data_IF_536743120894
#
_entry.id   IF_536743120894
#
_cell.length_a   1.000
_cell.length_b   1.000
_cell.length_c   1.000
_cell.angle_alpha   90.00
_cell.angle_beta   90.00
_cell.angle_gamma   90.00
#
_symmetry.space_group_name_H-M   'P 1'
#
loop_
_entity.id
_entity.type
_entity.pdbx_description
1 polymer ?
#
# COMPACT_ATOMS: atom_id res chain seq x y z
N UNK A 1 11.11 -16.66 5.27
CA UNK A 1 12.71 -17.06 5.40
C UNK A 1 12.50 -18.40 5.40
N UNK A 2 13.64 -19.01 4.59
CA UNK A 2 13.99 -20.67 4.64
C UNK A 2 14.31 -21.10 6.05
N UNK A 3 14.05 -21.57 6.62
CA UNK A 3 14.41 -22.05 8.39
C UNK A 3 15.79 -22.88 7.93
N UNK A 4 15.95 -23.71 6.29
CA UNK A 4 17.34 -24.17 6.27
C UNK A 4 18.13 -23.09 6.50
N UNK A 5 18.27 -21.95 6.09
CA UNK A 5 19.20 -20.81 6.16
C UNK A 5 19.78 -20.50 7.78
N UNK A 6 18.51 -20.58 8.82
CA UNK A 6 18.77 -20.00 10.14
C UNK A 6 19.69 -21.39 10.58
N UNK A 7 18.85 -22.68 10.05
CA UNK A 7 19.93 -23.57 10.82
C UNK A 7 21.02 -23.86 10.55
N UNK A 8 21.50 -23.81 9.45
CA UNK A 8 22.99 -23.67 8.18
C UNK A 8 23.92 -22.66 9.19
N UNK A 9 23.26 -21.21 9.32
CA UNK A 9 24.01 -19.87 9.87
C UNK A 9 24.10 -20.07 11.05
N UNK A 10 23.56 -20.96 12.04
CA UNK A 10 23.37 -21.04 13.42
C UNK A 10 24.51 -22.22 13.81
N UNK A 11 24.89 -23.15 12.78
CA UNK A 11 25.68 -24.37 13.45
C UNK A 11 26.80 -23.58 12.81
N UNK A 12 27.50 -22.56 11.70
CA UNK A 12 28.49 -21.92 11.16
C UNK A 12 28.93 -21.27 12.35
N UNK A 13 28.37 -20.09 13.20
CA UNK A 13 28.16 -19.59 14.46
C UNK A 13 28.86 -20.32 15.27
N UNK A 14 28.08 -21.36 15.56
CA UNK A 14 28.11 -21.89 16.59
C UNK A 14 29.46 -22.92 16.46
N UNK A 15 29.89 -23.15 15.27
CA UNK A 15 31.25 -23.54 15.19
C UNK A 15 32.63 -22.77 15.51
N UNK A 16 32.42 -21.40 15.10
CA UNK A 16 33.18 -20.63 14.88
C UNK A 16 33.82 -20.19 16.22
N UNK A 17 32.57 -20.25 17.61
CA UNK A 17 32.34 -20.32 18.83
C UNK A 17 33.32 -21.26 19.55
N UNK A 18 32.51 -22.55 19.41
CA UNK A 18 33.78 -23.19 19.52
C UNK A 18 35.08 -23.47 19.10
N UNK A 19 35.60 -22.77 17.81
CA UNK A 19 36.89 -22.96 17.70
C UNK A 19 37.39 -21.83 18.41
N UNK A 20 36.47 -20.67 18.80
CA UNK A 20 37.81 -19.40 19.77
C UNK A 20 37.66 -19.63 21.49
N UNK A 21 36.38 -20.59 21.96
CA UNK A 21 36.72 -20.87 23.02
C UNK A 21 37.42 -22.12 23.31
N UNK A 22 36.71 -23.68 22.45
CA UNK A 22 38.18 -24.55 23.31
C UNK A 22 39.42 -24.38 23.76
N UNK A 23 40.08 -23.35 22.92
CA UNK A 23 41.39 -22.77 23.18
C UNK A 23 41.79 -22.02 24.38
N UNK A 24 40.86 -21.41 24.12
CA UNK A 24 40.67 -20.27 25.99
C UNK A 24 40.71 -21.37 27.70
N UNK A 25 40.23 -22.62 26.95
CA UNK A 25 39.49 -23.41 28.17
C UNK A 25 40.52 -24.16 28.53
N UNK A 26 41.57 -25.04 27.25
CA UNK A 26 42.61 -25.78 27.57
C UNK A 26 43.71 -25.06 27.60
N UNK A 27 44.45 -25.06 29.10
CA UNK A 27 45.16 -24.46 29.81
C UNK A 27 46.42 -25.17 29.22
N UNK A 28 47.78 -24.41 28.79
CA UNK A 28 48.76 -24.86 29.05
C UNK A 28 49.59 -25.59 28.15
N UNK A 29 49.18 -25.20 26.43
CA UNK A 29 50.17 -26.26 25.75
C UNK A 29 50.29 -24.55 24.54
N UNK A 30 52.10 -24.57 24.20
CA UNK A 30 52.48 -23.70 23.72
C UNK A 30 52.21 -22.62 22.66
N UNK A 31 51.29 -21.69 23.17
CA UNK A 31 50.28 -20.52 22.90
C UNK A 31 50.70 -19.85 21.19
N UNK A 32 52.12 -20.10 20.78
CA UNK A 32 52.90 -19.24 19.66
C UNK A 32 52.40 -20.01 18.39
N UNK A 33 52.56 -21.41 18.33
CA UNK A 33 52.25 -22.01 16.90
C UNK A 33 50.69 -22.47 16.94
N UNK A 34 49.63 -22.60 17.65
CA UNK A 34 48.42 -23.19 17.35
C UNK A 34 47.70 -21.90 16.36
N UNK A 35 47.78 -20.38 16.98
CA UNK A 35 46.84 -19.45 16.69
C UNK A 35 47.50 -19.16 15.13
N UNK A 36 48.53 -19.40 14.55
CA UNK A 36 48.04 -19.53 12.77
C UNK A 36 47.73 -20.51 11.76
N UNK A 37 47.69 -21.59 12.22
CA UNK A 37 46.96 -22.70 12.06
C UNK A 37 45.43 -22.70 12.15
N UNK A 38 44.59 -22.12 13.68
CA UNK A 38 43.78 -21.67 14.03
C UNK A 38 43.13 -20.83 13.06
N UNK A 39 43.88 -19.32 12.24
CA UNK A 39 43.36 -18.57 11.79
C UNK A 39 43.40 -19.23 10.04
N UNK A 40 44.70 -19.96 9.54
CA UNK A 40 44.62 -20.71 8.57
C UNK A 40 43.08 -21.66 8.10
N UNK A 41 42.86 -22.13 9.43
CA UNK A 41 41.20 -23.18 9.18
C UNK A 41 40.51 -22.13 9.23
N UNK A 42 39.83 -21.25 9.89
CA UNK A 42 39.04 -19.90 9.57
C UNK A 42 38.63 -19.18 8.21
N UNK A 43 39.62 -18.83 7.80
CA UNK A 43 40.46 -18.25 6.81
C UNK A 43 39.86 -19.51 5.55
N UNK A 44 39.46 -20.91 5.65
CA UNK A 44 39.61 -21.68 4.47
C UNK A 44 38.15 -22.12 4.45
N UNK A 45 37.48 -22.27 5.67
CA UNK A 45 36.36 -23.20 6.33
C UNK A 45 35.21 -21.91 5.73
N UNK A 46 35.27 -20.40 6.33
CA UNK A 46 34.20 -19.97 6.33
C UNK A 46 34.38 -19.73 4.67
N UNK A 47 34.74 -19.67 4.05
CA UNK A 47 34.64 -18.94 2.40
C UNK A 47 33.88 -20.43 1.74
N UNK A 48 34.74 -21.58 2.40
CA UNK A 48 33.85 -22.78 1.74
C UNK A 48 32.57 -23.16 1.91
N UNK A 49 32.25 -22.86 3.34
CA UNK A 49 31.33 -23.10 3.73
C UNK A 49 29.89 -21.91 3.31
N UNK A 50 30.53 -20.34 2.99
CA UNK A 50 30.07 -19.70 2.08
C UNK A 50 29.34 -19.96 0.60
N UNK A 51 30.07 -20.48 0.44
CA UNK A 51 30.59 -20.95 -1.31
C UNK A 51 29.12 -21.79 -1.20
N UNK A 52 29.01 -23.69 -0.32
CA UNK A 52 28.55 -24.56 -0.13
C UNK A 52 27.01 -23.92 -0.01
N UNK A 53 26.76 -22.76 0.97
CA UNK A 53 25.22 -22.40 1.33
C UNK A 53 24.82 -21.64 0.48
N UNK A 54 25.81 -20.38 -0.25
CA UNK A 54 25.58 -20.09 -1.64
C UNK A 54 24.84 -20.99 -3.16
N UNK A 55 25.60 -22.38 -2.87
CA UNK A 55 25.32 -23.03 -4.27
C UNK A 55 23.78 -24.10 -3.43
N UNK A 56 24.21 -23.77 -1.94
CA UNK A 56 22.23 -25.01 -1.76
C UNK A 56 21.06 -24.03 -1.60
N UNK A 57 21.37 -22.94 -1.41
CA UNK A 57 19.92 -21.60 -0.85
C UNK A 57 20.12 -20.47 -2.07
N UNK A 58 21.17 -20.19 -2.48
CA UNK A 58 21.29 -19.18 -3.29
C UNK A 58 20.50 -19.31 -4.82
N UNK A 59 20.27 -18.40 -5.53
CA UNK A 59 19.72 -18.54 -6.66
C UNK A 59 21.12 -18.62 -7.80
N UNK A 60 22.18 -19.19 -8.03
CA UNK A 60 23.03 -18.98 -9.05
C UNK A 60 22.75 -18.12 -10.63
N UNK A 61 22.05 -18.64 -10.93
CA UNK A 61 20.92 -18.41 -11.95
C UNK A 61 20.62 -17.16 -12.38
N UNK A 62 20.41 -16.38 -11.04
CA UNK A 62 19.66 -14.93 -10.65
C UNK A 62 21.01 -14.03 -11.07
N UNK A 63 22.25 -14.49 -11.62
CA UNK A 63 23.81 -13.38 -11.85
C UNK A 63 23.87 -13.55 -13.41
N UNK A 64 22.94 -14.24 -14.12
CA UNK A 64 23.05 -14.38 -15.31
C UNK A 64 23.37 -12.93 -15.90
N UNK A 65 24.56 -12.60 -16.83
CA UNK A 65 24.52 -11.27 -17.46
C UNK A 65 23.02 -11.00 -18.38
N UNK A 66 22.15 -9.73 -17.61
CA UNK A 66 21.20 -9.26 -18.63
C UNK A 66 21.17 -9.33 -20.18
N UNK A 67 22.24 -8.75 -20.66
CA UNK A 67 22.61 -9.31 -22.23
C UNK A 67 21.94 -10.55 -22.57
N UNK A 68 22.11 -11.60 -21.49
CA UNK A 68 22.06 -13.13 -22.10
C UNK A 68 20.22 -13.43 -22.82
N UNK A 69 19.68 -12.50 -21.73
CA UNK A 69 17.86 -12.80 -21.78
C UNK A 69 17.72 -12.17 -23.12
N UNK A 70 18.33 -10.92 -23.24
CA UNK A 70 17.97 -9.44 -24.21
C UNK A 70 18.33 -10.17 -25.55
N UNK A 71 19.52 -11.01 -25.63
CA UNK A 71 19.90 -11.77 -27.01
C UNK A 71 19.00 -12.86 -27.35
N UNK A 72 18.54 -13.22 -26.47
CA UNK A 72 18.20 -14.26 -26.92
C UNK A 72 16.79 -14.56 -27.14
N UNK A 73 15.84 -12.70 -26.64
CA UNK A 73 14.57 -13.03 -26.79
C UNK A 73 14.68 -11.71 -28.43
N UNK A 74 15.74 -11.14 -28.69
CA UNK A 74 16.48 -10.55 -29.98
C UNK A 74 16.52 -11.93 -31.13
N UNK A 75 17.16 -13.02 -31.00
CA UNK A 75 17.17 -14.01 -31.70
C UNK A 75 15.89 -14.81 -32.27
N UNK A 76 15.00 -14.64 -31.20
CA UNK A 76 13.55 -15.36 -31.29
C UNK A 76 12.78 -14.34 -32.11
N UNK A 77 12.87 -13.13 -31.79
CA UNK A 77 12.38 -11.54 -32.91
C UNK A 77 12.84 -12.52 -34.12
N UNK A 78 13.96 -12.79 -34.49
CA UNK A 78 14.74 -12.57 -36.02
C UNK A 78 13.86 -14.10 -36.53
N UNK A 79 13.09 -15.07 -35.59
CA UNK A 79 13.04 -16.64 -36.23
C UNK A 79 11.13 -16.02 -36.31
N UNK A 80 10.66 -15.08 -35.31
CA UNK A 80 9.46 -14.83 -35.55
C UNK A 80 8.83 -13.93 -36.51
N UNK A 81 10.20 -13.15 -37.21
CA UNK A 81 10.06 -12.21 -39.19
C UNK A 81 9.98 -12.98 -39.66
N UNK A 82 11.13 -14.18 -39.45
CA UNK A 82 11.14 -14.72 -40.99
C UNK A 82 9.75 -16.05 -40.96
N UNK A 83 9.40 -16.22 -40.46
CA UNK A 83 8.26 -17.00 -40.11
C UNK A 83 6.73 -15.77 -40.64
N UNK A 84 6.56 -14.31 -40.12
CA UNK A 84 5.89 -13.44 -41.00
C UNK A 84 6.20 -13.30 -42.41
N UNK A 85 7.56 -13.52 -42.75
CA UNK A 85 7.58 -13.64 -44.19
C UNK A 85 6.91 -14.20 -45.32
N UNK A 86 6.61 -15.59 -44.40
CA UNK A 86 5.82 -16.48 -45.10
C UNK A 86 4.80 -16.39 -45.07
N UNK A 87 4.01 -16.36 -44.16
CA UNK A 87 2.46 -16.07 -43.70
C UNK A 87 2.63 -14.55 -42.93
N UNK A 88 1.90 -13.71 -43.37
CA UNK A 88 2.07 -12.25 -42.75
C UNK A 88 0.75 -12.18 -42.11
N UNK A 89 -0.31 -13.02 -42.03
CA UNK A 89 -1.51 -12.97 -41.55
C UNK A 89 -1.65 -13.80 -40.48
N UNK A 90 -0.73 -14.04 -39.79
CA UNK A 90 -0.53 -15.19 -38.46
C UNK A 90 -0.70 -13.96 -37.49
N UNK A 91 -1.47 -13.81 -36.68
CA UNK A 91 -2.30 -12.78 -35.86
C UNK A 91 -1.40 -13.06 -34.18
N UNK A 92 -1.64 -14.22 -33.91
CA UNK A 92 -0.42 -15.16 -33.05
C UNK A 92 0.88 -14.57 -32.88
N UNK A 93 1.43 -15.01 -34.20
CA UNK A 93 3.07 -14.64 -34.65
C UNK A 93 3.29 -12.89 -34.42
N UNK A 94 2.52 -12.32 -34.82
CA UNK A 94 2.54 -10.63 -34.25
C UNK A 94 2.02 -10.71 -33.17
N UNK A 95 1.10 -10.83 -32.46
CA UNK A 95 1.08 -11.17 -30.70
C UNK A 95 2.85 -11.34 -30.10
N UNK A 96 2.92 -12.18 -30.11
CA UNK A 96 4.32 -12.93 -29.78
C UNK A 96 5.54 -12.23 -30.13
N UNK A 97 5.55 -11.08 -31.08
CA UNK A 97 6.68 -10.19 -31.66
C UNK A 97 6.44 -9.33 -30.94
N UNK A 98 5.08 -8.66 -30.90
CA UNK A 98 4.57 -7.34 -29.62
C UNK A 98 5.15 -7.38 -28.58
N UNK A 99 4.77 -8.96 -27.44
CA UNK A 99 5.27 -8.67 -26.14
C UNK A 99 6.56 -9.38 -25.96
N UNK A 100 7.38 -9.83 -27.20
CA UNK A 100 8.72 -9.95 -27.26
C UNK A 100 9.40 -8.74 -27.18
N UNK A 101 8.79 -7.56 -27.87
CA UNK A 101 9.50 -6.13 -28.07
C UNK A 101 9.25 -5.59 -26.68
N UNK A 102 8.03 -5.76 -26.02
CA UNK A 102 7.74 -5.25 -24.41
C UNK A 102 8.63 -5.47 -23.72
N UNK A 103 8.81 -6.88 -23.77
CA UNK A 103 9.83 -7.30 -22.76
C UNK A 103 11.30 -6.70 -23.27
N UNK A 104 11.61 -6.40 -23.81
CA UNK A 104 12.73 -5.49 -24.56
C UNK A 104 12.39 -4.40 -24.21
N UNK A 105 11.93 -3.63 -23.68
CA UNK A 105 10.89 -2.18 -23.49
C UNK A 105 11.12 -1.86 -24.52
N UNK A 106 10.80 -1.75 -25.84
CA UNK A 106 10.94 -1.56 -27.32
C UNK A 106 9.53 -0.68 -27.82
N UNK A 107 8.77 -0.03 -27.07
CA UNK A 107 7.51 0.23 -26.72
C UNK A 107 6.78 0.43 -28.37
N UNK A 108 7.55 1.55 -28.77
CA UNK A 108 7.35 1.75 -30.48
C UNK A 108 7.10 0.55 -31.50
N UNK A 109 8.07 -0.42 -31.09
CA UNK A 109 8.10 -1.34 -31.71
C UNK A 109 6.89 -2.22 -31.75
N UNK A 110 6.58 -2.55 -30.61
CA UNK A 110 5.59 -3.82 -29.70
C UNK A 110 4.03 -2.96 -30.21
N UNK A 111 3.77 -1.45 -30.33
CA UNK A 111 2.79 -0.97 -30.81
C UNK A 111 2.53 -1.20 -32.48
N UNK A 112 3.73 -1.15 -33.39
CA UNK A 112 3.49 -1.54 -34.76
C UNK A 112 2.98 -3.03 -34.95
N UNK A 113 3.27 -3.87 -34.33
CA UNK A 113 3.25 -5.38 -34.27
C UNK A 113 2.11 -5.40 -33.37
N UNK A 114 1.46 -5.18 -32.63
CA UNK A 114 0.27 -5.50 -31.91
C UNK A 114 -0.95 -4.55 -32.51
N UNK A 115 -0.43 -3.59 -33.52
CA UNK A 115 -1.32 -2.91 -34.77
C UNK A 115 -1.78 -3.73 -35.43
N UNK A 116 -0.57 -4.81 -36.22
CA UNK A 116 -0.82 -5.26 -36.72
C UNK A 116 -1.44 -6.68 -36.59
N UNK A 117 -1.12 -7.11 -35.51
CA UNK A 117 -2.17 -8.14 -34.57
C UNK A 117 -3.63 -7.67 -34.72
N UNK A 118 -4.07 -6.87 -33.82
CA UNK A 118 -5.29 -6.29 -33.87
C UNK A 118 -5.90 -5.90 -35.27
N UNK A 119 -5.48 -5.61 -36.62
CA UNK A 119 -5.61 -5.61 -37.64
C UNK A 119 -6.67 -6.71 -38.46
N UNK A 120 -5.40 -7.95 -38.04
CA UNK A 120 -5.83 -9.13 -38.80
C UNK A 120 -7.07 -9.96 -37.54
N UNK A 121 -7.02 -10.12 -36.29
CA UNK A 121 -8.11 -10.05 -35.16
C UNK A 121 -8.53 -8.88 -34.52
N UNK A 122 -9.02 -8.23 -34.88
CA UNK A 122 -9.98 -7.12 -34.42
C UNK A 122 -10.51 -6.72 -32.87
N UNK A 123 -11.66 -8.36 -32.56
CA UNK A 123 -12.06 -8.89 -31.68
C UNK A 123 -11.37 -8.86 -30.74
N UNK A 124 -10.19 -9.52 -30.60
CA UNK A 124 -9.28 -10.48 -29.39
C UNK A 124 -8.99 -9.61 -28.34
N UNK A 125 -9.43 -9.30 -26.91
CA UNK A 125 -9.71 -8.46 -25.79
C UNK A 125 -8.03 -8.80 -25.09
N UNK A 126 -7.02 -9.67 -25.84
CA UNK A 126 -5.71 -9.44 -25.42
C UNK A 126 -5.50 -8.93 -25.93
N UNK A 127 -5.00 -8.35 -27.15
CA UNK A 127 -4.41 -7.85 -28.41
C UNK A 127 -5.15 -6.49 -27.75
N UNK A 128 -6.04 -5.70 -27.79
CA UNK A 128 -6.39 -4.53 -27.09
C UNK A 128 -5.65 -4.10 -25.46
N UNK A 129 -5.99 -5.12 -24.68
CA UNK A 129 -5.59 -4.80 -23.21
C UNK A 129 -3.72 -4.51 -23.64
N UNK A 130 -2.79 -5.46 -24.29
CA UNK A 130 -1.78 -5.37 -24.50
C UNK A 130 -0.94 -4.18 -25.38
N UNK A 131 -2.25 -4.07 -26.15
CA UNK A 131 -1.87 -2.35 -27.24
C UNK A 131 -1.91 -1.19 -26.29
N UNK A 132 -2.88 -1.41 -25.50
CA UNK A 132 -3.52 -0.29 -24.46
C UNK A 132 -2.37 -0.28 -23.45
N UNK A 133 -1.72 -0.62 -22.75
CA UNK A 133 -0.55 -0.99 -22.32
C UNK A 133 0.89 -0.52 -22.40
N UNK A 134 0.70 -0.41 -24.25
CA UNK A 134 2.39 -0.59 -24.97
C UNK A 134 2.59 0.93 -24.99
N UNK A 135 0.85 1.58 -25.33
CA UNK A 135 0.33 3.17 -25.76
C UNK A 135 0.72 3.67 -24.67
N UNK A 136 0.73 3.07 -23.30
CA UNK A 136 0.85 3.91 -21.59
C UNK A 136 2.25 3.83 -22.06
N UNK A 137 2.85 3.00 -21.58
CA UNK A 137 4.52 3.03 -21.51
C UNK A 137 5.31 3.87 -22.56
N UNK A 138 4.75 3.89 -24.23
CA UNK A 138 5.28 4.74 -24.92
C UNK A 138 5.03 6.33 -25.27
N UNK A 139 4.01 6.16 -24.03
CA UNK A 139 3.35 7.85 -24.02
C UNK A 139 4.59 8.51 -23.05
N UNK A 140 5.33 7.86 -22.37
CA UNK A 140 5.91 8.23 -20.79
C UNK A 140 4.97 8.73 -20.07
N UNK A 141 3.50 8.65 -19.74
CA UNK A 141 2.71 9.43 -19.27
C UNK A 141 2.26 8.75 -17.88
N UNK A 142 1.81 9.35 -16.69
CA UNK A 142 1.49 8.35 -15.94
C UNK A 142 -0.36 8.03 -16.30
N UNK A 143 -0.52 8.61 -17.05
CA UNK A 143 -2.21 8.83 -17.40
C UNK A 143 -2.49 7.70 -19.03
N UNK A 144 -4.09 7.08 -19.09
CA UNK A 144 -4.16 6.32 -20.15
C UNK A 144 -4.08 7.67 -21.28
N UNK A 145 -3.88 7.21 -22.88
CA UNK A 145 -4.45 7.69 -23.74
C UNK A 145 -5.98 7.55 -24.15
N UNK A 146 -6.63 8.84 -24.62
CA UNK A 146 -8.21 8.33 -25.19
C UNK A 146 -8.03 6.79 -25.91
N UNK A 147 -7.15 6.65 -26.75
CA UNK A 147 -7.32 5.35 -27.63
C UNK A 147 -7.02 3.84 -26.22
N UNK A 148 -6.07 3.94 -25.47
CA UNK A 148 -5.71 2.73 -24.59
C UNK A 148 -6.79 3.02 -23.81
N UNK A 149 -7.80 3.37 -23.51
CA UNK A 149 -8.83 3.87 -23.01
C UNK A 149 -9.91 3.17 -23.25
N UNK A 150 -10.55 3.16 -24.47
CA UNK A 150 -11.39 2.77 -25.73
C UNK A 150 -11.09 1.36 -25.86
N UNK A 151 -9.91 0.96 -26.27
CA UNK A 151 -9.62 -0.31 -26.06
C UNK A 151 -9.54 -1.18 -24.98
N UNK A 152 -9.27 -0.71 -24.10
CA UNK A 152 -9.82 -1.45 -22.61
C UNK A 152 -10.97 -1.46 -22.12
N UNK A 153 -12.27 -0.72 -22.16
CA UNK A 153 -13.47 -1.16 -22.38
C UNK A 153 -14.15 -1.70 -23.20
N UNK A 154 -13.66 -1.74 -24.45
CA UNK A 154 -13.96 -2.81 -25.84
C UNK A 154 -13.75 -4.37 -25.41
N UNK A 155 -12.34 -4.34 -25.23
CA UNK A 155 -12.27 -5.77 -24.35
C UNK A 155 -12.94 -6.43 -22.86
N UNK A 156 -13.48 -5.30 -22.16
CA UNK A 156 -13.91 -5.89 -21.07
C UNK A 156 -15.49 -5.57 -21.34
N UNK A 157 -15.88 -5.60 -22.64
CA UNK A 157 -17.31 -5.95 -23.32
C UNK A 157 -17.31 -7.35 -24.10
N UNK A 158 -15.95 -7.45 -24.30
CA UNK A 158 -15.68 -9.07 -24.65
C UNK A 158 -15.33 -9.86 -23.74
N UNK A 159 -14.91 -9.65 -22.80
CA UNK A 159 -14.47 -10.54 -22.08
C UNK A 159 -14.20 -9.66 -20.83
N UNK A 160 -15.52 -9.84 -19.59
CA UNK A 160 -15.62 -9.35 -18.27
C UNK A 160 -14.89 -10.03 -17.33
N UNK A 161 -13.66 -10.76 -17.96
CA UNK A 161 -12.80 -11.49 -16.41
C UNK A 161 -11.18 -11.35 -16.96
N UNK A 162 -10.87 -9.96 -17.77
CA UNK A 162 -9.87 -9.28 -17.60
C UNK A 162 -9.00 -8.56 -16.64
N UNK A 163 -8.27 -9.32 -15.86
CA UNK A 163 -8.18 -8.26 -14.57
C UNK A 163 -7.02 -7.44 -15.12
N UNK A 164 -6.26 -7.52 -15.64
CA UNK A 164 -5.41 -6.49 -16.04
C UNK A 164 -6.16 -5.23 -17.02
N UNK A 165 -6.70 -5.41 -17.08
CA UNK A 165 -8.15 -4.28 -18.35
C UNK A 165 -8.64 -3.30 -16.72
N UNK A 166 -9.50 -4.08 -15.54
CA UNK A 166 -10.12 -3.50 -14.41
C UNK A 166 -8.79 -2.86 -13.88
N UNK A 167 -7.28 -3.19 -13.83
CA UNK A 167 -6.33 -2.44 -12.94
C UNK A 167 -6.18 -1.43 -14.08
N UNK A 168 -5.84 -1.47 -15.40
CA UNK A 168 -5.42 0.00 -15.61
C UNK A 168 -6.61 1.12 -16.07
N UNK A 169 -7.37 0.75 -15.93
CA UNK A 169 -8.93 1.49 -16.03
C UNK A 169 -9.10 1.90 -14.30
N UNK A 170 -8.97 1.44 -13.24
CA UNK A 170 -8.83 1.80 -12.11
C UNK A 170 -7.94 2.75 -11.55
N UNK A 171 -6.95 2.63 -11.93
CA UNK A 171 -5.68 3.26 -11.78
C UNK A 171 -5.65 4.55 -12.64
N UNK A 172 -6.32 4.69 -14.05
CA UNK A 172 -6.28 5.61 -14.90
C UNK A 172 -7.56 6.66 -14.08
N UNK A 173 -8.34 5.80 -13.60
CA UNK A 173 -9.86 6.40 -12.52
C UNK A 173 -9.22 7.62 -11.47
N UNK A 174 -8.01 6.65 -10.62
CA UNK A 174 -7.66 7.40 -9.48
C UNK A 174 -7.11 8.80 -10.16
N UNK A 175 -6.20 8.74 -10.81
CA UNK A 175 -5.34 9.71 -11.74
C UNK A 175 -5.81 10.62 -12.03
N UNK A 176 -7.52 10.32 -12.97
CA UNK A 176 -8.16 11.43 -12.74
C UNK A 176 -8.95 12.15 -11.78
N UNK A 177 -9.19 11.93 -10.80
CA UNK A 177 -9.87 11.96 -9.32
C UNK A 177 -10.91 11.39 -9.78
N UNK A 178 -11.27 10.70 -10.59
CA UNK A 178 -12.63 10.07 -10.75
C UNK A 178 -12.80 8.82 -9.96
N UNK A 179 -13.37 9.20 -8.34
CA UNK A 179 -13.18 8.03 -7.21
C UNK A 179 -14.21 7.11 -7.82
N UNK A 180 -15.41 7.80 -8.19
CA UNK A 180 -16.78 6.60 -8.84
C UNK A 180 -16.43 5.74 -9.48
N UNK A 181 -15.63 5.73 -10.44
CA UNK A 181 -15.11 5.06 -11.66
C UNK A 181 -14.01 4.31 -10.83
N UNK A 182 -13.31 4.37 -10.57
CA UNK A 182 -12.13 4.16 -9.81
C UNK A 182 -12.99 2.85 -8.65
N UNK A 183 -13.62 3.28 -7.92
CA UNK A 183 -14.05 2.17 -6.74
C UNK A 183 -14.68 1.03 -7.88
N UNK A 184 -15.43 1.29 -8.75
CA UNK A 184 -16.73 0.31 -9.42
C UNK A 184 -15.26 -0.95 -10.42
N UNK A 185 -14.48 0.03 -10.68
CA UNK A 185 -13.36 -0.79 -11.64
C UNK A 185 -12.49 -1.87 -11.00
N UNK A 186 -11.52 -1.34 -9.49
CA UNK A 186 -10.96 -1.68 -8.58
C UNK A 186 -11.87 -2.95 -7.88
N UNK A 187 -13.40 -2.72 -7.88
CA UNK A 187 -14.23 -3.70 -6.74
C UNK A 187 -14.54 -5.11 -7.97
N UNK A 188 -14.91 -4.99 -9.71
CA UNK A 188 -14.24 -6.12 -10.57
C UNK A 188 -13.53 -6.47 -10.09
N UNK A 189 -12.18 -5.95 -9.85
CA UNK A 189 -10.66 -6.72 -10.26
C UNK A 189 -10.88 -7.24 -9.30
N UNK A 190 -11.25 -6.85 -7.66
CA UNK A 190 -10.84 -7.49 -6.17
C UNK A 190 -11.63 -9.11 -6.40
N UNK A 191 -12.84 -8.75 -7.02
CA UNK A 191 -13.80 -10.14 -7.19
C UNK A 191 -12.92 -11.10 -7.86
N UNK A 192 -12.34 -11.03 -8.83
CA UNK A 192 -11.85 -11.61 -10.11
C UNK A 192 -10.55 -12.29 -9.40
N UNK A 193 -9.87 -11.64 -8.60
CA UNK A 193 -8.90 -12.11 -7.60
C UNK A 193 -8.54 -13.43 -6.93
N UNK A 194 -7.67 -14.18 -6.51
CA UNK A 194 -7.38 -15.35 -5.28
C UNK A 194 -6.70 -14.27 -4.63
N UNK A 195 -7.02 -14.42 -3.14
CA UNK A 195 -6.89 -14.08 -2.09
C UNK A 195 -4.91 -14.06 -2.08
N UNK A 196 -4.25 -13.20 -1.46
CA UNK A 196 -2.63 -12.68 -1.92
C UNK A 196 -2.18 -11.59 -2.03
N UNK A 197 -1.05 -11.22 -1.99
CA UNK A 197 -0.71 -9.94 -2.38
C UNK A 197 -1.10 -9.15 -3.04
N UNK A 198 -1.38 -9.84 -4.13
CA UNK A 198 -1.97 -8.92 -5.72
C UNK A 198 -3.11 -8.42 -5.13
N UNK A 199 -4.28 -8.89 -4.55
CA UNK A 199 -5.86 -8.47 -4.03
C UNK A 199 -6.04 -7.74 -2.57
N UNK A 200 -4.57 -7.68 -1.94
CA UNK A 200 -4.46 -6.88 -0.68
C UNK A 200 -3.97 -5.51 -1.29
N UNK A 201 -2.84 -5.10 -2.89
CA UNK A 201 -2.46 -4.04 -2.99
C UNK A 201 -3.83 -3.44 -3.49
N UNK A 202 -4.79 -4.09 -4.35
CA UNK A 202 -5.92 -3.50 -4.62
C UNK A 202 -6.21 -3.14 -4.33
N UNK A 203 -6.93 -3.81 -2.82
CA UNK A 203 -7.80 -3.56 -1.68
C UNK A 203 -7.22 -1.89 -1.10
N UNK A 204 -5.65 -1.80 -1.20
CA UNK A 204 -5.63 -0.58 -0.30
C UNK A 204 -5.42 0.50 -1.26
N UNK A 205 -5.60 0.39 -3.14
CA UNK A 205 -5.99 1.69 -4.06
C UNK A 205 -7.86 1.61 -3.99
N UNK A 206 -8.23 0.61 -3.67
CA UNK A 206 -9.22 0.25 -3.38
C UNK A 206 -9.85 1.41 -2.07
N UNK A 207 -9.31 1.24 -1.22
CA UNK A 207 -9.62 2.05 -0.20
C UNK A 207 -9.37 3.75 -0.15
N UNK A 208 -8.25 3.55 -0.91
CA UNK A 208 -7.70 4.72 -1.55
C UNK A 208 -9.03 6.07 -2.41
N UNK A 209 -9.24 5.01 -3.28
CA UNK A 209 -10.30 5.75 -3.86
C UNK A 209 -11.72 5.87 -3.31
N UNK A 210 -12.50 5.05 -2.17
CA UNK A 210 -13.26 5.54 -1.10
C UNK A 210 -13.18 6.48 -0.46
N UNK A 211 -11.61 6.91 0.19
CA UNK A 211 -11.69 8.47 0.93
C UNK A 211 -11.63 9.38 -0.24
N UNK A 212 -10.82 9.07 -1.38
CA UNK A 212 -11.14 10.62 -2.01
C UNK A 212 -12.57 10.44 -2.91
N UNK A 213 -13.49 9.78 -2.72
CA UNK A 213 -15.40 9.83 -2.97
C UNK A 213 -15.55 10.51 -2.13
N UNK A 214 -15.59 9.89 -0.60
CA UNK A 214 -15.82 10.59 0.71
C UNK A 214 -15.68 12.05 1.11
N UNK A 215 -14.46 12.37 0.11
CA UNK A 215 -14.29 13.76 0.26
C UNK A 215 -14.36 14.75 -1.07
N UNK A 216 -14.85 13.86 -2.07
CA UNK A 216 -15.07 14.98 -2.84
C UNK A 216 -17.00 14.74 -3.09
N UNK A 217 -17.64 14.18 -2.46
CA UNK A 217 -19.11 14.47 -2.22
C UNK A 217 -18.91 15.47 -0.98
N UNK A 218 -19.27 16.54 -1.39
CA UNK A 218 -20.23 17.52 -0.31
C UNK A 218 -20.98 17.00 0.37
N UNK A 219 -20.94 16.91 1.76
CA UNK A 219 -21.84 16.64 2.60
C UNK A 219 -23.26 17.17 2.07
N UNK A 220 -23.68 16.10 1.52
CA UNK A 220 -25.62 16.53 1.08
C UNK A 220 -26.30 15.58 1.53
N UNK A 221 -27.10 16.02 2.25
CA UNK A 221 -28.63 15.44 2.96
C UNK A 221 -28.63 13.80 2.93
N UNK A 222 -28.42 13.52 4.11
CA UNK A 222 -28.25 12.04 4.72
C UNK A 222 -29.82 11.51 4.44
N UNK A 223 -30.50 10.96 2.78
CA UNK A 223 -31.55 10.64 2.94
C UNK A 223 -31.10 9.08 2.46
N UNK A 224 -31.36 7.94 2.55
CA UNK A 224 -31.49 6.30 2.06
C UNK A 224 -29.83 6.13 1.87
N UNK A 225 -29.08 5.71 2.84
CA UNK A 225 -28.02 4.47 2.79
C UNK A 225 -28.46 3.77 4.07
N UNK A 226 -28.54 2.58 4.29
CA UNK A 226 -28.59 2.12 5.88
C UNK A 226 -27.44 2.08 6.23
N UNK A 227 -27.44 3.29 7.40
CA UNK A 227 -26.70 3.64 8.42
C UNK A 227 -26.35 2.68 9.23
N UNK A 228 -25.35 1.69 9.20
CA UNK A 228 -24.48 0.73 10.26
C UNK A 228 -24.19 2.08 11.70
N UNK A 229 -25.22 2.30 12.57
CA UNK A 229 -25.14 3.72 13.69
C UNK A 229 -23.88 4.47 14.14
N UNK A 230 -24.13 5.74 13.94
CA UNK A 230 -23.25 6.43 14.37
C UNK A 230 -22.85 6.97 16.21
N UNK A 231 -21.67 6.16 16.19
CA UNK A 231 -21.89 5.35 18.44
C UNK A 231 -22.01 6.76 19.24
N UNK A 232 -21.13 7.83 18.42
CA UNK A 232 -20.67 9.32 19.61
C UNK A 232 -21.05 10.46 18.40
N UNK A 233 -21.82 11.49 18.85
CA UNK A 233 -21.62 12.62 18.47
C UNK A 233 -22.00 13.90 19.33
N UNK A 234 -20.46 14.38 19.28
CA UNK A 234 -19.95 15.73 19.94
C UNK A 234 -20.27 17.09 19.26
N UNK A 235 -21.05 18.20 19.92
CA UNK A 235 -20.46 19.13 19.56
C UNK A 235 -20.25 19.86 20.30
N UNK A 236 -19.13 20.91 19.47
CA UNK A 236 -17.90 21.34 19.79
C UNK A 236 -18.78 22.83 19.94
N UNK A 237 -18.51 24.03 21.09
CA UNK A 237 -18.41 25.01 20.92
C UNK A 237 -17.73 26.08 21.53
N UNK A 238 -16.80 27.39 21.24
CA UNK A 238 -16.19 28.13 22.24
C UNK A 238 -16.90 28.84 22.99
N UNK A 239 -16.52 29.45 24.09
CA UNK A 239 -17.30 30.64 25.07
C UNK A 239 -16.83 32.15 24.30
N UNK A 240 -17.94 32.72 23.96
CA UNK A 240 -17.54 34.20 23.36
C UNK A 240 -16.50 34.56 24.06
N UNK A 241 -16.57 34.62 25.15
CA UNK A 241 -14.96 34.99 25.68
C UNK A 241 -13.63 34.92 25.26
N UNK A 242 -13.68 33.63 25.03
CA UNK A 242 -12.44 33.26 24.58
C UNK A 242 -12.07 33.54 22.71
N UNK A 243 -13.43 33.50 22.30
CA UNK A 243 -13.23 33.49 20.32
C UNK A 243 -12.28 34.08 20.31
N UNK A 244 -11.97 35.49 20.95
CA UNK A 244 -11.20 36.72 20.39
C UNK A 244 -9.25 35.90 20.48
N UNK A 245 -9.27 35.37 20.84
CA UNK A 245 -8.03 34.10 21.24
C UNK A 245 -7.71 32.82 20.33
N UNK A 246 -8.96 32.44 19.91
CA UNK A 246 -8.77 31.40 18.78
C UNK A 246 -8.39 31.99 17.26
N UNK A 247 -7.28 31.41 16.66
CA UNK A 247 -6.92 31.82 15.37
C UNK A 247 -7.77 30.68 14.81
N UNK A 248 -8.40 31.00 13.29
CA UNK A 248 -8.58 30.03 12.42
C UNK A 248 -7.94 29.44 11.80
N UNK A 249 -6.56 29.10 11.81
CA UNK A 249 -5.56 28.39 11.74
C UNK A 249 -4.77 27.90 13.11
N UNK A 250 -5.47 27.46 14.12
CA UNK A 250 -4.69 26.77 14.89
C UNK A 250 -5.70 25.33 14.99
N UNK A 251 -5.13 24.55 15.80
CA UNK A 251 -5.77 23.38 15.41
C UNK A 251 -6.97 22.74 16.40
N UNK A 252 -7.84 22.31 16.66
CA UNK A 252 -8.42 21.59 17.44
C UNK A 252 -8.58 19.99 17.97
N UNK A 253 -8.14 19.34 18.95
CA UNK A 253 -8.16 18.24 19.42
C UNK A 253 -9.14 18.13 20.05
N UNK A 254 -9.84 16.77 19.77
CA UNK A 254 -11.26 16.51 20.04
C UNK A 254 -10.70 14.80 20.99
N UNK A 255 -10.76 14.48 22.07
CA UNK A 255 -10.08 13.32 22.78
C UNK A 255 -11.25 12.77 23.27
N UNK A 256 -11.27 11.76 23.11
CA UNK A 256 -12.07 10.80 24.08
C UNK A 256 -11.66 9.70 24.84
N UNK A 257 -11.65 9.94 25.94
CA UNK A 257 -11.18 8.97 27.37
C UNK A 257 -12.19 8.29 28.06
N UNK A 258 -11.91 6.87 28.77
CA UNK A 258 -12.38 6.20 29.80
C UNK A 258 -12.37 7.05 30.99
N UNK A 259 -13.98 6.99 31.61
CA UNK A 259 -14.23 8.26 32.71
C UNK A 259 -13.49 7.59 34.12
N UNK A 260 -13.34 5.80 33.89
CA UNK A 260 -12.80 5.47 34.89
C UNK A 260 -12.19 4.25 34.46
N UNK A 261 -10.91 4.53 34.29
CA UNK A 261 -9.96 3.86 33.13
C UNK A 261 -8.22 3.98 33.00
N UNK A 262 -7.50 3.56 32.10
CA UNK A 262 -6.03 3.66 32.04
C UNK A 262 -6.37 5.24 31.08
N UNK A 263 -5.38 5.69 31.39
CA UNK A 263 -4.98 7.43 31.21
C UNK A 263 -4.75 8.25 29.69
N UNK A 264 -4.80 6.67 29.04
CA UNK A 264 -4.66 6.55 26.99
C UNK A 264 -6.09 6.94 26.73
N UNK A 265 -6.06 7.61 25.66
CA UNK A 265 -7.31 8.18 24.68
C UNK A 265 -7.51 6.89 23.99
N UNK A 266 -8.97 6.75 23.69
CA UNK A 266 -9.74 5.69 23.33
C UNK A 266 -10.05 6.12 21.63
N UNK A 267 -10.48 7.90 21.17
CA UNK A 267 -10.11 7.81 19.88
C UNK A 267 -9.32 9.53 20.08
N UNK A 268 -8.46 10.16 19.38
CA UNK A 268 -8.39 11.23 19.02
C UNK A 268 -9.01 11.85 17.59
N UNK A 269 -9.63 12.81 17.46
CA UNK A 269 -9.90 14.00 16.17
C UNK A 269 -9.01 14.92 16.18
N UNK A 270 -9.03 15.38 14.94
CA UNK A 270 -8.11 16.76 14.96
C UNK A 270 -8.76 17.44 13.51
N UNK A 271 -9.54 18.41 14.24
CA UNK A 271 -10.33 19.33 13.46
C UNK A 271 -9.40 20.66 13.16
N UNK A 272 -9.96 21.99 12.43
CA UNK A 272 -9.38 23.53 11.93
C UNK A 272 -9.95 23.71 13.63
N UNK A 273 -9.07 25.15 13.90
CA UNK A 273 -10.80 25.75 15.26
C UNK A 273 -11.73 26.87 14.37
N UNK A 274 -11.23 27.64 12.86
CA UNK A 274 -12.22 28.17 11.90
C UNK A 274 -13.45 27.60 11.75
N UNK A 275 -13.80 25.85 12.06
CA UNK A 275 -14.73 25.18 11.63
C UNK A 275 -15.96 25.14 12.41
N UNK A 276 -15.38 25.95 14.09
CA UNK A 276 -16.38 25.70 15.24
C UNK A 276 -17.12 26.77 15.15
N UNK A 277 -18.49 26.77 15.65
CA UNK A 277 -19.21 25.46 16.56
C UNK A 277 -19.31 24.66 15.48
N UNK A 278 -18.91 23.17 15.46
CA UNK A 278 -19.46 22.19 14.64
C UNK A 278 -19.57 20.61 15.26
N UNK A 279 -20.16 19.63 14.71
CA UNK A 279 -20.31 18.54 15.28
C UNK A 279 -19.64 17.39 14.51
N UNK A 280 -19.30 17.11 15.39
CA UNK A 280 -18.13 15.61 15.23
C UNK A 280 -18.50 13.96 15.90
N UNK A 281 -18.71 13.05 14.56
CA UNK A 281 -19.04 11.65 14.81
C UNK A 281 -17.87 11.17 14.84
N UNK A 282 -17.91 10.66 15.70
CA UNK A 282 -17.09 9.00 16.01
C UNK A 282 -17.59 7.89 15.73
N UNK A 283 -17.15 7.07 15.09
CA UNK A 283 -17.46 5.46 14.20
C UNK A 283 -16.76 4.81 14.97
N UNK A 284 -17.06 3.58 14.92
CA UNK A 284 -16.60 2.23 15.36
C UNK A 284 -14.65 2.06 14.73
N UNK A 285 -14.65 2.91 13.82
CA UNK A 285 -13.62 2.70 12.70
C UNK A 285 -12.39 3.55 13.34
N UNK A 286 -13.24 4.52 13.94
CA UNK A 286 -12.06 5.70 14.45
C UNK A 286 -11.73 5.53 15.76
N UNK A 287 -11.49 4.24 15.79
CA UNK A 287 -10.73 3.85 17.32
C UNK A 287 -9.33 3.03 16.67
N UNK A 288 -8.43 3.34 17.46
CA UNK A 288 -7.04 3.34 17.63
C UNK A 288 -6.64 1.77 16.52
N UNK A 289 -6.02 1.32 16.21
CA UNK A 289 -5.86 -0.27 15.74
C UNK A 289 -5.41 -0.84 16.35
N UNK A 290 -6.03 -1.49 17.24
CA UNK A 290 -5.63 -2.39 18.26
C UNK A 290 -5.84 -1.95 19.47
N UNK A 291 -6.31 -0.76 20.17
CA UNK A 291 -6.22 -0.40 20.95
C UNK A 291 -8.07 -0.86 21.74
N UNK A 292 -8.44 -0.25 22.98
CA UNK A 292 -9.71 -0.52 23.50
C UNK A 292 -10.61 0.08 23.00
N UNK A 293 -12.17 0.05 22.65
CA UNK A 293 -13.03 0.97 21.83
C UNK A 293 -13.63 1.98 22.88
N UNK A 294 -14.56 2.30 22.44
CA UNK A 294 -15.43 3.53 23.02
C UNK A 294 -16.21 2.24 23.85
N UNK A 295 -17.22 1.55 23.09
CA UNK A 295 -17.69 0.85 23.79
C UNK A 295 -17.38 -0.62 24.91
N UNK A 296 -16.35 -0.29 25.12
CA UNK A 296 -15.75 -1.41 26.26
C UNK A 296 -15.91 -0.42 27.64
N UNK A 297 -15.75 0.83 27.73
CA UNK A 297 -16.28 1.23 29.16
C UNK A 297 -17.49 1.94 29.32
N UNK A 298 -18.18 1.80 30.79
CA UNK A 298 -19.71 2.09 31.51
C UNK A 298 -19.66 3.69 30.82
N UNK A 299 -18.27 4.21 31.15
CA UNK A 299 -18.73 5.82 30.79
C UNK A 299 -17.16 6.42 30.18
N UNK A 300 -17.65 7.47 29.28
CA UNK A 300 -16.28 8.35 28.75
C UNK A 300 -16.16 10.05 29.10
N UNK A 301 -15.33 10.46 28.92
CA UNK A 301 -15.44 11.54 29.15
C UNK A 301 -14.57 12.34 27.69
N UNK A 302 -14.81 13.46 27.38
CA UNK A 302 -14.80 14.42 25.86
C UNK A 302 -14.03 15.44 26.47
N UNK A 303 -12.63 15.48 26.07
CA UNK A 303 -12.01 16.94 26.14
C UNK A 303 -11.67 17.76 24.48
N UNK A 304 -12.15 18.21 24.76
CA UNK A 304 -11.68 19.49 23.21
C UNK A 304 -10.57 20.54 23.71
N UNK A 305 -9.42 20.61 22.94
CA UNK A 305 -8.07 21.36 23.01
C UNK A 305 -7.82 22.15 21.69
N UNK A 306 -8.08 23.54 22.12
CA UNK A 306 -7.03 24.36 21.04
C UNK A 306 -6.19 24.60 21.01
N UNK A 307 -4.96 23.93 20.36
CA UNK A 307 -3.30 24.10 20.93
C UNK A 307 -2.95 25.03 19.34
N UNK A 308 -2.22 26.27 19.59
CA UNK A 308 -1.98 26.83 18.63
C UNK A 308 -0.57 26.11 18.14
N UNK A 309 0.10 25.57 19.12
CA UNK A 309 1.12 24.36 18.63
C UNK A 309 1.04 23.37 18.17
N UNK A 310 0.17 22.67 17.65
CA UNK A 310 -0.60 21.54 16.80
C UNK A 310 -0.09 20.71 17.78
N UNK A 311 -0.33 20.20 18.83
CA UNK A 311 -0.06 19.19 19.54
C UNK A 311 -0.64 18.91 20.49
N UNK A 312 -1.39 17.59 20.66
CA UNK A 312 -2.15 16.63 21.35
C UNK A 312 -1.88 17.01 23.01
N UNK A 313 -1.15 17.67 23.39
CA UNK A 313 -0.33 17.61 24.47
C UNK A 313 -0.93 18.85 25.54
N UNK A 314 -0.76 18.70 26.54
CA UNK A 314 -1.23 19.97 27.31
C UNK A 314 -0.25 21.38 27.59
N UNK A 315 -0.04 22.30 26.99
CA UNK A 315 0.75 23.84 26.46
C UNK A 315 -0.01 24.68 26.86
N UNK A 316 0.71 25.53 27.91
CA UNK A 316 0.16 26.68 28.51
C UNK A 316 -0.12 27.64 27.77
N UNK A 317 -1.47 28.24 27.30
CA UNK A 317 -1.79 29.28 26.98
C UNK A 317 -2.72 28.57 25.64
N UNK A 318 -3.01 27.01 25.50
CA UNK A 318 -4.21 26.00 25.06
C UNK A 318 -5.20 26.76 25.38
N UNK A 319 -6.13 26.25 25.05
CA UNK A 319 -7.91 26.00 25.42
C UNK A 319 -8.55 25.32 25.49
N UNK A 320 -9.15 24.66 26.94
CA UNK A 320 -9.78 23.60 26.94
C UNK A 320 -11.09 23.78 26.95
N UNK A 321 -11.63 22.37 27.01
CA UNK A 321 -13.38 22.39 27.50
C UNK A 321 -13.30 20.70 28.01
N UNK A 322 -14.00 20.03 28.86
CA UNK A 322 -14.00 19.32 28.72
C UNK A 322 -15.86 18.81 29.23
N UNK A 323 -16.40 17.55 29.08
CA UNK A 323 -17.66 17.14 29.09
C UNK A 323 -17.93 16.76 30.59
N UNK A 324 -18.66 16.49 31.03
CA UNK A 324 -19.35 15.45 32.09
C UNK A 324 -19.03 14.15 31.94
N UNK A 325 -19.19 12.98 32.46
CA UNK A 325 -18.52 11.88 32.20
C UNK A 325 -20.30 11.40 31.69
N UNK A 326 -20.15 10.87 30.32
CA UNK A 326 -21.19 10.18 29.65
C UNK A 326 -21.35 8.83 29.65
N UNK A 327 -22.55 8.35 29.82
CA UNK A 327 -22.63 6.73 29.80
C UNK A 327 -22.88 6.24 28.41
N UNK A 328 -22.03 4.84 28.30
CA UNK A 328 -21.87 4.72 26.89
C UNK A 328 -23.13 4.14 26.37
N UNK A 329 -23.83 4.09 25.50
CA UNK A 329 -25.01 3.34 24.94
C UNK A 329 -24.95 3.25 23.30
N UNK A 330 -25.62 2.92 22.92
CA UNK A 330 -26.31 2.67 21.12
C UNK A 330 -25.86 4.10 20.48
N UNK A 331 -26.04 4.99 20.92
CA UNK A 331 -25.70 6.87 20.59
C UNK A 331 -25.65 7.74 21.83
N UNK A 332 -24.40 7.75 21.61
CA UNK A 332 -24.31 8.69 22.39
C UNK A 332 -24.25 10.17 22.32
N UNK A 333 -24.76 11.12 23.13
CA UNK A 333 -24.07 12.68 22.53
C UNK A 333 -23.80 13.24 23.29
N UNK A 334 -23.09 13.83 23.07
CA UNK A 334 -21.89 14.63 24.10
C UNK A 334 -22.00 16.50 23.53
N UNK A 335 -22.28 17.34 24.94
CA UNK A 335 -21.72 19.05 24.34
C UNK A 335 -20.79 19.32 25.17
N UNK A 336 -19.43 19.72 24.41
CA UNK A 336 -18.45 20.31 24.82
C UNK A 336 -18.19 21.76 24.90
N UNK A 337 -18.18 22.82 25.51
CA UNK A 337 -17.88 24.29 25.63
C UNK A 337 -16.19 24.78 26.25
N UNK A 338 -15.73 25.25 24.95
CA UNK A 338 -14.17 25.59 25.71
C UNK A 338 -14.59 26.70 26.27
N UNK A 339 -13.95 26.50 27.22
CA UNK A 339 -13.98 27.71 28.27
C UNK A 339 -12.95 28.56 29.35
N UNK A 340 -12.17 27.08 29.04
CA UNK A 340 -10.22 27.25 29.97
C UNK A 340 -9.65 27.46 29.09
N UNK A 341 -8.13 28.25 30.07
CA UNK A 341 -7.19 28.77 29.27
C UNK A 341 -6.37 27.82 30.86
N UNK A 342 -5.63 26.99 29.52
CA UNK A 342 -4.56 26.29 30.26
C UNK A 342 -2.95 26.81 30.98
#
# INVERSE_FOLDING_TARGET
MNTGFILIAAASVLVAIAFAIVPLLAGKSDRRDAVPVLILVVVLLVPAASWVTYRAVGTPEGIAPPDSDAAMIRAALIDIARQLERNSDDADQWIRMGLAYKELQEYSSAEHALRRALYIDGDNPFIQIELAETLLFDSGQPRLSSESRELLLDALDKDPRKQKAYWLLGLDALQREDYEEAVGRLEQLDDLLSDGSVRESVRRYLQQARRGLGQQQPATDPANGEVDDPQLVVRLAVDDKLAERVSDDDTVFVIVRAADGPRAPLAVHRLNAGELPTEVSFGRNDTMMGGAGIDDFDAIRITARISHGGVAEAQSGDLEGNSDAVPVSDRISASVLIDEVL
#
